data_IF_515938697889
#
_entry.id   IF_515938697889
#
_cell.length_a   1.000
_cell.length_b   1.000
_cell.length_c   1.000
_cell.angle_alpha   90.00
_cell.angle_beta   90.00
_cell.angle_gamma   90.00
#
_symmetry.space_group_name_H-M   'P 1'
#
loop_
_entity.id
_entity.type
_entity.pdbx_description
1 polymer ?
#
# COMPACT_ATOMS: atom_id res chain seq x y z
N UNK A 1 36.10 9.95 5.85
CA UNK A 1 34.34 9.64 5.95
C UNK A 1 33.93 8.29 6.02
N UNK A 2 33.00 7.83 7.02
CA UNK A 2 32.81 6.48 6.95
C UNK A 2 32.25 5.80 5.24
N UNK A 3 33.31 4.86 4.46
CA UNK A 3 32.49 4.48 3.54
C UNK A 3 31.24 4.03 3.83
N UNK A 4 30.32 4.11 3.54
CA UNK A 4 29.10 3.80 3.74
C UNK A 4 29.18 2.18 2.97
N UNK A 5 29.54 1.14 2.80
CA UNK A 5 29.19 -0.20 2.17
C UNK A 5 27.83 -0.21 2.32
N UNK A 6 27.39 -0.43 0.85
CA UNK A 6 26.11 -0.40 0.35
C UNK A 6 25.26 -1.87 0.83
N UNK A 7 26.28 -2.73 0.81
CA UNK A 7 26.20 -4.24 1.08
C UNK A 7 25.77 -4.51 2.62
N UNK A 8 26.93 -3.34 3.46
CA UNK A 8 26.56 -3.96 4.58
C UNK A 8 25.01 -2.84 5.28
N UNK A 9 25.17 -2.12 4.48
CA UNK A 9 23.93 -1.20 4.96
C UNK A 9 22.43 -2.08 4.66
N UNK A 10 22.74 -2.99 3.67
CA UNK A 10 21.74 -3.85 3.16
C UNK A 10 21.70 -4.83 3.82
N UNK A 11 22.70 -5.09 4.75
CA UNK A 11 22.41 -6.45 5.40
C UNK A 11 22.07 -6.35 6.79
N UNK A 12 22.46 -5.30 7.38
CA UNK A 12 21.28 -4.60 8.48
C UNK A 12 20.30 -4.52 8.28
N UNK A 13 19.89 -3.59 7.30
CA UNK A 13 17.98 -4.16 7.07
C UNK A 13 17.85 -5.11 6.98
N UNK A 14 18.13 -6.25 6.61
CA UNK A 14 17.80 -7.62 6.41
C UNK A 14 17.80 -7.98 7.71
N UNK A 15 18.92 -8.29 8.41
CA UNK A 15 18.30 -7.92 9.65
C UNK A 15 17.94 -8.04 10.61
N UNK A 16 17.77 -6.38 10.70
CA UNK A 16 16.46 -5.42 11.44
C UNK A 16 15.15 -5.89 11.26
N UNK A 17 14.65 -6.56 9.73
CA UNK A 17 13.33 -5.99 9.04
C UNK A 17 13.26 -7.98 8.99
N UNK A 18 14.37 -9.06 9.08
CA UNK A 18 14.20 -10.30 9.22
C UNK A 18 13.01 -10.47 7.31
N UNK A 19 11.59 -11.23 8.50
CA UNK A 19 11.06 -12.04 7.22
C UNK A 19 9.85 -10.28 6.47
N UNK A 20 9.72 -9.57 7.34
CA UNK A 20 9.13 -8.36 6.52
C UNK A 20 9.83 -7.47 5.53
N UNK A 21 11.28 -8.21 5.80
CA UNK A 21 11.59 -7.08 4.29
C UNK A 21 11.70 -8.09 2.87
N UNK A 22 11.22 -9.03 3.02
CA UNK A 22 10.76 -9.76 2.01
C UNK A 22 9.33 -9.33 1.92
N UNK A 23 8.28 -9.65 2.42
CA UNK A 23 6.76 -9.07 2.57
C UNK A 23 6.67 -8.05 2.12
N UNK A 24 7.31 -6.50 2.51
CA UNK A 24 6.95 -5.81 1.69
C UNK A 24 7.83 -5.68 0.48
N UNK A 25 8.89 -6.48 0.63
CA UNK A 25 8.99 -5.87 -1.24
C UNK A 25 8.70 -6.72 -2.05
N UNK A 26 8.02 -7.81 -2.09
CA UNK A 26 7.00 -8.83 -2.77
C UNK A 26 5.53 -7.78 -2.96
N UNK A 27 5.33 -6.81 -1.59
CA UNK A 27 4.49 -6.23 -1.82
C UNK A 27 4.44 -4.73 -3.07
N UNK A 28 5.68 -5.24 -2.95
CA UNK A 28 5.97 -2.90 -3.54
C UNK A 28 5.92 -3.63 -5.14
N UNK A 29 6.54 -5.17 -5.12
CA UNK A 29 7.00 -5.14 -6.67
C UNK A 29 5.36 -5.85 -7.07
N UNK A 30 4.58 -6.59 -6.42
CA UNK A 30 3.17 -6.93 -6.94
C UNK A 30 2.37 -5.78 -6.98
N UNK A 31 2.54 -4.60 -5.83
CA UNK A 31 1.91 -3.67 -6.14
C UNK A 31 2.42 -2.64 -7.65
N UNK A 32 3.41 -2.86 -7.71
CA UNK A 32 3.82 -2.25 -9.14
C UNK A 32 3.72 -2.51 -10.33
N UNK A 33 4.35 -3.94 -10.91
CA UNK A 33 3.88 -4.72 -12.02
C UNK A 33 2.65 -4.59 -11.76
N UNK A 34 1.31 -5.05 -10.79
CA UNK A 34 -0.17 -4.67 -10.95
C UNK A 34 -0.27 -3.30 -11.58
N UNK A 35 -0.22 -2.44 -10.68
CA UNK A 35 -0.32 -1.03 -11.08
C UNK A 35 -0.24 -0.37 -12.78
N UNK A 36 1.25 -1.21 -12.90
CA UNK A 36 1.91 -1.20 -14.01
C UNK A 36 1.41 -1.50 -15.60
N UNK A 37 0.59 -3.04 -15.12
CA UNK A 37 -0.26 -3.60 -15.98
C UNK A 37 -1.85 -3.09 -16.50
N UNK A 38 -2.33 -2.55 -14.82
CA UNK A 38 -3.69 -2.09 -15.44
C UNK A 38 -3.56 -1.08 -16.21
N UNK A 39 -2.80 0.61 -15.95
CA UNK A 39 -2.64 1.52 -16.55
C UNK A 39 -2.35 0.70 -18.48
N UNK A 40 -1.31 -0.08 -18.78
CA UNK A 40 -1.33 -0.01 -20.13
C UNK A 40 -2.52 -1.10 -20.66
N UNK A 41 -3.20 -2.08 -19.75
CA UNK A 41 -4.42 -2.38 -20.38
C UNK A 41 -5.69 -1.40 -20.27
N UNK A 42 -5.99 -0.55 -19.47
CA UNK A 42 -6.77 -0.03 -19.29
C UNK A 42 -6.71 1.81 -19.94
N UNK A 43 -5.54 2.12 -20.82
CA UNK A 43 -5.25 3.22 -21.31
C UNK A 43 -5.40 4.51 -21.02
N UNK A 44 -5.49 4.52 -19.63
CA UNK A 44 -5.59 5.22 -18.67
C UNK A 44 -5.93 5.11 -16.97
N UNK A 45 -5.63 6.35 -16.50
CA UNK A 45 -6.24 6.67 -15.01
C UNK A 45 -7.93 6.73 -14.60
N UNK A 46 -8.30 6.33 -14.07
CA UNK A 46 -10.04 6.29 -13.59
C UNK A 46 -9.86 7.27 -12.07
N UNK A 47 -9.65 8.57 -12.23
CA UNK A 47 -9.68 9.77 -11.49
C UNK A 47 -10.75 9.03 -10.26
N UNK A 48 -11.93 8.45 -10.44
CA UNK A 48 -12.54 7.75 -9.36
C UNK A 48 -12.20 6.95 -8.47
N UNK A 49 -11.36 6.17 -9.49
CA UNK A 49 -10.98 4.85 -8.70
C UNK A 49 -9.60 5.35 -8.10
N UNK A 50 -9.09 6.33 -8.26
CA UNK A 50 -7.27 7.12 -7.85
C UNK A 50 -7.93 7.73 -6.26
N UNK A 51 -9.01 8.42 -6.88
CA UNK A 51 -9.47 8.98 -5.20
C UNK A 51 -9.86 8.13 -3.89
N UNK A 52 -10.57 7.19 -4.34
CA UNK A 52 -10.85 6.02 -3.52
C UNK A 52 -9.76 5.00 -2.96
N UNK A 53 -8.89 5.11 -3.54
CA UNK A 53 -7.61 4.61 -3.24
C UNK A 53 -6.50 5.15 -2.23
N UNK A 54 -6.38 6.49 -2.79
CA UNK A 54 -6.12 7.54 -1.72
C UNK A 54 -7.22 7.66 -0.40
N UNK A 55 -7.73 7.78 -0.46
CA UNK A 55 -8.40 7.55 0.77
C UNK A 55 -8.67 6.47 1.72
N UNK A 56 -8.71 4.66 0.92
CA UNK A 56 -8.63 4.02 1.76
C UNK A 56 -6.84 3.57 2.09
N UNK A 57 -5.80 4.35 1.01
CA UNK A 57 -4.54 4.08 1.16
C UNK A 57 -4.42 5.01 2.80
N UNK A 58 -5.02 5.50 3.46
CA UNK A 58 -4.32 6.42 4.59
C UNK A 58 -4.37 5.75 6.04
N UNK A 59 -5.12 4.80 5.69
CA UNK A 59 -5.09 3.68 6.33
C UNK A 59 -4.11 2.60 6.15
N UNK A 60 -2.92 2.95 5.27
CA UNK A 60 -1.74 1.92 5.17
C UNK A 60 -0.88 2.85 5.09
N UNK A 61 -1.01 4.34 5.74
CA UNK A 61 0.02 5.54 5.71
C UNK A 61 0.11 5.37 7.43
N UNK A 62 -1.09 4.80 8.28
CA UNK A 62 -0.83 4.91 9.18
C UNK A 62 -0.38 3.53 10.11
N UNK A 63 -0.23 2.12 8.83
CA UNK A 63 -0.12 0.93 9.24
C UNK A 63 1.31 0.96 9.00
N UNK A 64 1.95 1.73 8.06
CA UNK A 64 3.68 1.95 7.77
C UNK A 64 4.19 2.55 8.95
N UNK A 65 3.29 3.36 9.78
CA UNK A 65 3.95 4.16 11.10
C UNK A 65 3.59 2.97 12.30
N UNK A 66 3.11 2.25 12.61
CA UNK A 66 2.25 1.42 13.10
C UNK A 66 4.11 -0.34 13.05
N UNK A 67 4.01 -0.28 11.60
CA UNK A 67 5.36 -1.19 11.32
C UNK A 67 6.56 -0.80 11.65
N UNK A 68 7.13 0.44 11.30
CA UNK A 68 8.37 1.08 11.60
C UNK A 68 8.29 1.30 13.42
N UNK A 69 7.08 1.53 13.84
CA UNK A 69 7.61 1.24 15.30
C UNK A 69 7.56 -0.25 16.24
N UNK A 70 7.21 -0.58 15.27
CA UNK A 70 7.16 -2.60 15.43
C UNK A 70 8.80 -2.87 15.50
N UNK A 71 8.98 -2.76 13.98
CA UNK A 71 10.45 -2.98 13.27
C UNK A 71 11.37 -2.48 14.36
N UNK A 72 12.01 -0.85 14.59
CA UNK A 72 12.77 -0.05 15.66
C UNK A 72 12.54 -0.37 16.89
N UNK A 73 11.57 -1.27 17.49
CA UNK A 73 11.30 -1.57 19.29
C UNK A 73 11.62 0.52 20.31
N UNK A 74 11.58 1.38 19.11
CA UNK A 74 11.67 2.33 19.53
C UNK A 74 10.18 3.13 19.85
N UNK A 75 9.63 3.73 21.37
CA UNK A 75 8.27 4.14 21.45
C UNK A 75 8.29 5.33 20.73
N UNK A 76 7.64 5.86 20.24
CA UNK A 76 6.76 7.41 19.41
C UNK A 76 7.00 8.27 20.71
N UNK A 77 7.56 7.99 21.56
CA UNK A 77 7.55 9.08 22.95
C UNK A 77 8.86 9.21 22.84
N UNK A 78 9.94 8.42 22.05
CA UNK A 78 11.25 8.84 22.25
C UNK A 78 11.52 10.21 20.82
N UNK A 79 10.82 10.14 20.10
CA UNK A 79 10.78 11.49 18.79
C UNK A 79 10.21 12.73 19.08
N UNK A 80 10.99 13.61 19.88
CA UNK A 80 10.79 14.83 20.34
C UNK A 80 11.63 15.23 20.14
N UNK A 81 12.19 14.86 18.53
CA UNK A 81 13.21 15.90 17.62
C UNK A 81 12.57 16.68 16.23
N UNK A 82 12.96 17.56 16.23
CA UNK A 82 12.44 18.18 14.53
C UNK A 82 12.45 17.33 13.40
N UNK A 83 13.80 16.46 13.62
CA UNK A 83 14.45 15.32 12.27
C UNK A 83 12.85 14.25 12.17
N UNK A 84 12.70 13.74 13.49
CA UNK A 84 11.50 12.74 13.56
C UNK A 84 10.30 12.90 13.01
N UNK A 85 10.09 13.82 13.33
CA UNK A 85 8.36 14.75 12.95
C UNK A 85 8.72 14.18 11.24
N UNK A 86 9.55 14.88 10.83
CA UNK A 86 9.96 14.69 9.22
C UNK A 86 10.09 13.29 9.00
N UNK A 87 10.59 12.22 9.44
CA UNK A 87 10.57 11.21 9.48
C UNK A 87 9.72 10.20 9.32
N UNK A 88 8.61 10.96 10.53
CA UNK A 88 7.05 10.34 10.59
C UNK A 88 6.27 10.46 9.10
N UNK A 89 6.13 12.00 8.88
CA UNK A 89 5.91 12.33 7.19
C UNK A 89 5.85 11.61 6.61
N UNK A 90 7.54 11.39 6.03
CA UNK A 90 8.17 11.00 5.64
C UNK A 90 7.97 9.12 5.08
N UNK A 91 7.90 8.23 6.65
CA UNK A 91 6.98 7.12 6.27
C UNK A 91 5.42 7.02 5.94
N UNK A 92 4.85 7.97 6.66
CA UNK A 92 3.52 8.29 6.45
C UNK A 92 3.29 8.06 5.05
N UNK A 93 3.62 9.20 4.61
CA UNK A 93 3.98 9.52 3.00
C UNK A 93 4.41 8.28 1.99
N UNK A 94 5.22 7.80 2.47
CA UNK A 94 5.20 6.58 1.47
C UNK A 94 4.79 5.25 1.84
N UNK A 95 4.11 5.13 2.84
CA UNK A 95 2.66 4.55 3.03
C UNK A 95 1.52 4.26 1.97
N UNK A 96 1.27 5.74 2.65
CA UNK A 96 -0.22 6.43 1.64
C UNK A 96 0.02 6.04 0.24
N UNK A 97 1.50 6.60 -0.08
CA UNK A 97 1.83 6.75 -1.88
C UNK A 97 2.01 4.74 -2.22
N UNK A 98 2.60 4.18 -1.28
CA UNK A 98 2.70 2.23 -1.59
C UNK A 98 1.26 1.71 -1.47
N UNK A 99 0.35 1.97 -0.48
CA UNK A 99 -0.79 1.77 -0.66
C UNK A 99 -1.47 2.17 -1.61
N UNK A 100 -1.89 3.67 -2.11
CA UNK A 100 -2.66 4.16 -3.11
C UNK A 100 -2.42 3.04 -4.01
N UNK A 101 -1.10 2.65 -4.62
CA UNK A 101 -0.76 2.17 -5.84
C UNK A 101 -1.07 0.44 -5.83
N UNK A 102 -0.58 0.05 -4.37
CA UNK A 102 -1.43 -0.88 -4.40
C UNK A 102 -3.08 -1.51 -4.17
N UNK A 103 -3.86 -0.55 -3.35
CA UNK A 103 -5.58 -0.59 -3.31
C UNK A 103 -5.57 -0.33 -4.54
N UNK A 104 -5.11 0.61 -5.64
CA UNK A 104 -5.53 0.48 -6.98
C UNK A 104 -5.49 -0.31 -7.89
N UNK A 105 -4.17 -0.98 -8.02
CA UNK A 105 -4.07 -2.45 -8.64
C UNK A 105 -4.84 -2.69 -8.07
N UNK A 106 -5.03 -3.31 -6.59
CA UNK A 106 -6.05 -4.31 -5.96
C UNK A 106 -7.61 -4.34 -7.06
N UNK A 107 -7.83 -3.24 -6.76
CA UNK A 107 -9.51 -2.61 -7.23
C UNK A 107 -9.46 -3.00 -8.74
N UNK A 108 -8.40 -2.76 -9.58
CA UNK A 108 -8.26 -2.97 -11.20
C UNK A 108 -8.45 -4.31 -11.56
N UNK A 109 -7.35 -5.26 -11.04
CA UNK A 109 -7.70 -6.55 -10.74
C UNK A 109 -8.93 -7.42 -10.49
N UNK A 110 -9.45 -6.63 -9.54
CA UNK A 110 -10.75 -7.13 -8.65
C UNK A 110 -11.82 -7.61 -10.11
N UNK A 111 -11.99 -6.09 -11.11
CA UNK A 111 -12.79 -6.04 -12.38
C UNK A 111 -12.37 -7.29 -13.54
N UNK A 112 -11.04 -7.72 -13.85
CA UNK A 112 -10.72 -8.87 -14.72
C UNK A 112 -10.77 -10.18 -13.93
N UNK A 113 -11.19 -10.31 -12.67
CA UNK A 113 -11.00 -11.62 -12.09
C UNK A 113 -12.30 -12.68 -13.14
N UNK A 114 -12.40 -13.58 -13.44
CA UNK A 114 -13.17 -14.48 -14.44
C UNK A 114 -14.16 -15.54 -13.22
N UNK A 115 -15.92 -14.58 -13.27
CA UNK A 115 -16.67 -14.97 -11.68
C UNK A 115 -17.76 -13.94 -11.32
N UNK A 116 -17.27 -12.36 -11.42
CA UNK A 116 -18.35 -11.38 -11.23
C UNK A 116 -19.73 -11.26 -11.80
N UNK A 117 -19.78 -11.80 -12.76
CA UNK A 117 -21.23 -11.99 -13.02
C UNK A 117 -21.83 -12.64 -12.14
N UNK A 118 -21.69 -13.74 -11.81
CA UNK A 118 -22.89 -14.87 -10.98
C UNK A 118 -22.76 -13.60 -9.24
N UNK A 119 -22.22 -12.79 -8.58
CA UNK A 119 -21.96 -12.19 -7.62
C UNK A 119 -22.92 -11.04 -8.25
N UNK A 120 -22.88 -10.23 -9.10
CA UNK A 120 -23.10 -9.23 -9.99
C UNK A 120 -24.92 -9.28 -10.22
N UNK A 121 -24.91 -10.60 -10.75
CA UNK A 121 -26.79 -10.82 -10.75
C UNK A 121 -27.15 -11.54 -9.53
N UNK A 122 -26.64 -11.70 -8.70
CA UNK A 122 -27.24 -12.18 -7.14
C UNK A 122 -27.13 -11.16 -6.60
N UNK A 123 -26.89 -10.16 -6.03
CA UNK A 123 -26.51 -9.25 -5.62
C UNK A 123 -27.97 -8.26 -6.12
N UNK A 124 -27.75 -7.68 -7.46
CA UNK A 124 -29.20 -7.12 -8.32
C UNK A 124 -30.39 -8.08 -8.03
N UNK A 125 -30.82 -8.98 -8.24
CA UNK A 125 -31.58 -9.83 -7.76
C UNK A 125 -32.05 -9.95 -6.55
N UNK A 126 -31.38 -9.52 -5.56
CA UNK A 126 -31.83 -8.85 -4.05
C UNK A 126 -32.48 -7.06 -3.95
N UNK A 127 -32.20 -6.98 -4.51
CA UNK A 127 -32.94 -5.06 -4.84
C UNK A 127 -34.21 -5.22 -4.77
N UNK A 128 -35.18 -5.39 -4.13
CA UNK A 128 -36.53 -4.98 -4.26
C UNK A 128 -37.02 -3.97 -4.56
N UNK A 129 -38.24 -4.31 -6.56
CA UNK A 129 -38.43 -3.45 -6.84
C UNK A 129 -38.39 -2.39 -5.83
N UNK A 130 -38.51 -0.78 -6.05
CA UNK A 130 -39.50 0.18 -5.15
C UNK A 130 -41.38 -0.41 -5.95
N UNK A 131 -41.65 -0.42 -4.78
CA UNK A 131 -43.47 -1.15 -4.69
C UNK A 131 -44.43 1.12 -5.93
N UNK A 132 -44.28 0.56 -6.65
CA UNK A 132 -45.30 1.57 -7.24
C UNK A 132 -46.10 2.40 -6.88
#
# INVERSE_FOLDING_TARGET
>A
MQELDPGVMLAVLLEMMGIWFWILGALALCGLTGFGWIIVRERGLSSGRLVRSQAFALLAGAAALVLMAHVTKSGFTDAGGPIDWLLIVAIFAGGWIGGTILIYAAMGWWRFMPGQERLVALITRLRPQPAA
#
